data_IF_319238498651
#
_entry.id   IF_319238498651
#
_cell.length_a   1.000
_cell.length_b   1.000
_cell.length_c   1.000
_cell.angle_alpha   90.00
_cell.angle_beta   90.00
_cell.angle_gamma   90.00
#
_symmetry.space_group_name_H-M   'P 1'
#
loop_
_entity.id
_entity.type
_entity.pdbx_description
1 polymer ?
#
# COMPACT_ATOMS: atom_id res chain seq x y z
N UNK A 1 -4.19 -27.35 7.46
CA UNK A 1 -5.13 -27.84 6.45
C UNK A 1 -4.66 -27.78 5.01
N UNK A 2 -4.00 -28.75 4.32
CA UNK A 2 -3.69 -27.78 3.09
C UNK A 2 -4.67 -27.79 1.25
N UNK A 3 -4.73 -26.79 0.95
CA UNK A 3 -5.34 -27.18 -0.01
C UNK A 3 -5.04 -27.55 -1.66
N UNK A 4 -4.56 -29.02 -0.83
CA UNK A 4 -3.79 -30.22 -1.72
C UNK A 4 -4.62 -30.38 -3.01
N UNK A 5 -5.84 -30.34 -3.16
CA UNK A 5 -6.73 -30.89 -3.96
C UNK A 5 -6.55 -30.98 -5.34
N UNK A 6 -5.73 -29.82 -5.82
CA UNK A 6 -5.15 -29.51 -7.19
C UNK A 6 -3.63 -29.82 -7.21
N UNK A 7 -3.23 -30.71 -6.26
CA UNK A 7 -1.83 -31.08 -6.61
C UNK A 7 -1.83 -32.56 -7.03
N UNK A 8 -0.66 -32.54 -8.25
CA UNK A 8 -0.35 -34.24 -8.21
C UNK A 8 0.56 -34.80 -7.61
N UNK A 9 0.96 -36.09 -7.11
CA UNK A 9 1.61 -36.86 -5.95
C UNK A 9 3.29 -35.95 -6.32
N UNK A 10 3.36 -36.13 -7.20
CA UNK A 10 5.20 -35.29 -7.15
C UNK A 10 5.15 -34.09 -7.07
N UNK A 11 3.87 -32.96 -7.33
CA UNK A 11 3.92 -31.68 -6.78
C UNK A 11 3.84 -31.65 -5.43
N UNK A 12 2.88 -32.83 -4.85
CA UNK A 12 2.70 -32.74 -3.00
C UNK A 12 4.06 -33.12 -2.31
N UNK A 13 4.17 -33.90 -2.70
CA UNK A 13 5.91 -34.56 -2.30
C UNK A 13 7.22 -33.23 -2.72
N UNK A 14 7.15 -32.66 -3.41
CA UNK A 14 7.91 -31.37 -3.36
C UNK A 14 7.60 -30.24 -2.93
N UNK A 15 6.59 -30.35 -2.55
CA UNK A 15 5.46 -28.74 -1.36
C UNK A 15 6.25 -29.31 -0.01
N UNK A 16 5.68 -30.85 0.07
CA UNK A 16 6.43 -30.92 1.42
C UNK A 16 7.94 -31.20 1.84
N UNK A 17 8.66 -31.38 1.06
CA UNK A 17 10.27 -31.43 0.68
C UNK A 17 10.21 -29.68 1.27
N UNK A 18 9.75 -28.94 0.48
CA UNK A 18 10.58 -27.12 0.22
C UNK A 18 9.84 -27.01 1.66
N UNK A 19 8.68 -26.95 2.08
CA UNK A 19 7.80 -26.66 3.44
C UNK A 19 8.78 -27.25 4.40
N UNK A 20 9.27 -28.23 4.84
CA UNK A 20 10.08 -28.67 5.98
C UNK A 20 11.37 -28.18 5.83
N UNK A 21 11.95 -27.93 4.98
CA UNK A 21 13.28 -27.27 4.92
C UNK A 21 13.23 -25.82 5.00
N UNK A 22 12.58 -24.69 4.65
CA UNK A 22 12.27 -23.70 5.09
C UNK A 22 11.96 -23.70 7.04
N UNK A 23 10.91 -24.48 6.96
CA UNK A 23 10.46 -24.20 8.67
C UNK A 23 11.77 -24.66 9.63
N UNK A 24 12.67 -25.74 9.01
CA UNK A 24 14.05 -25.83 9.45
C UNK A 24 14.99 -25.04 9.34
N UNK A 25 14.80 -23.99 8.41
CA UNK A 25 16.28 -23.40 7.89
C UNK A 25 17.01 -24.44 7.07
N UNK A 26 16.71 -24.87 6.27
CA UNK A 26 17.95 -25.98 5.65
C UNK A 26 17.39 -25.38 4.11
N UNK A 27 18.65 -24.95 3.31
CA UNK A 27 19.01 -24.80 1.56
C UNK A 27 17.61 -25.70 0.98
N UNK A 28 16.86 -24.93 0.21
CA UNK A 28 16.01 -25.86 -0.55
C UNK A 28 16.91 -25.54 -2.59
N UNK A 29 17.93 -24.58 -2.79
CA UNK A 29 18.61 -24.98 -4.03
C UNK A 29 18.18 -26.08 -4.69
N UNK A 30 19.10 -26.94 -4.37
CA UNK A 30 19.10 -28.45 -4.89
C UNK A 30 17.14 -29.03 -5.48
N UNK A 31 16.59 -28.77 -3.90
CA UNK A 31 14.76 -29.09 -4.32
C UNK A 31 14.20 -28.53 -5.59
N UNK A 32 14.61 -27.17 -6.03
CA UNK A 32 14.40 -25.87 -6.32
C UNK A 32 14.90 -26.33 -7.97
N UNK A 33 15.75 -26.64 -8.26
CA UNK A 33 17.04 -26.98 -9.46
C UNK A 33 16.36 -28.21 -10.13
N UNK A 34 15.73 -29.27 -9.58
CA UNK A 34 14.96 -30.80 -9.83
C UNK A 34 14.14 -30.70 -10.07
N UNK A 35 13.34 -29.52 -10.17
CA UNK A 35 11.66 -29.26 -10.41
C UNK A 35 11.45 -28.54 -11.85
N UNK A 36 10.91 -28.77 -12.16
CA UNK A 36 10.22 -28.35 -13.88
C UNK A 36 9.61 -27.26 -12.96
N UNK A 37 9.77 -26.10 -13.96
CA UNK A 37 9.03 -24.74 -13.92
C UNK A 37 7.64 -24.86 -13.77
N UNK A 38 6.66 -25.82 -14.35
CA UNK A 38 5.09 -25.55 -14.43
C UNK A 38 4.81 -26.82 -12.87
N UNK A 39 5.44 -27.18 -12.34
CA UNK A 39 5.76 -27.74 -10.69
C UNK A 39 5.93 -27.04 -10.02
N UNK A 40 7.24 -25.74 -10.09
CA UNK A 40 7.29 -24.93 -9.20
C UNK A 40 6.25 -23.94 -9.27
N UNK A 41 5.80 -23.72 -10.20
CA UNK A 41 4.64 -22.16 -10.12
C UNK A 41 3.72 -22.76 -9.15
N UNK A 42 3.22 -24.33 -9.82
CA UNK A 42 2.23 -25.11 -8.88
C UNK A 42 2.07 -24.82 -7.51
N UNK A 43 3.38 -25.16 -7.06
CA UNK A 43 3.60 -25.52 -5.34
C UNK A 43 4.32 -24.37 -4.56
N UNK A 44 5.00 -22.89 -5.33
CA UNK A 44 5.03 -21.87 -4.73
C UNK A 44 3.71 -20.71 -4.21
N UNK A 45 3.40 -20.93 -5.15
CA UNK A 45 1.97 -20.23 -5.28
C UNK A 45 0.47 -21.18 -4.27
N UNK A 46 1.00 -22.16 -4.03
CA UNK A 46 -0.21 -23.01 -3.03
C UNK A 46 0.17 -22.23 -1.52
N UNK A 47 -1.01 -22.18 -0.74
CA UNK A 47 -1.17 -21.70 0.40
C UNK A 47 -1.27 -22.92 1.36
N UNK A 48 -0.23 -22.20 2.60
CA UNK A 48 0.00 -23.30 3.71
C UNK A 48 -1.09 -22.93 5.06
N UNK A 49 -1.94 -23.61 5.21
CA UNK A 49 -2.63 -22.90 6.18
C UNK A 49 -2.42 -23.26 7.56
N UNK A 50 -1.84 -22.58 8.46
CA UNK A 50 -1.85 -22.48 10.22
C UNK A 50 -3.04 -22.28 11.09
N UNK A 51 -3.45 -22.86 12.05
CA UNK A 51 -4.46 -22.02 12.90
C UNK A 51 -3.30 -20.88 14.14
N UNK A 52 -4.40 -20.00 14.51
CA UNK A 52 -3.50 -19.24 16.00
C UNK A 52 -4.15 -20.51 17.08
N UNK A 53 -3.24 -20.58 18.26
CA UNK A 53 -3.80 -21.30 19.52
C UNK A 53 -4.69 -20.47 20.05
N UNK A 54 -5.47 -18.82 19.69
CA UNK A 54 -6.47 -18.67 20.41
C UNK A 54 -7.42 -18.16 19.38
N UNK A 55 -7.39 -18.75 18.18
CA UNK A 55 -8.75 -18.63 17.40
C UNK A 55 -8.27 -17.65 15.84
N UNK A 56 -8.83 -17.49 15.30
CA UNK A 56 -7.84 -17.24 13.69
C UNK A 56 -6.77 -18.46 12.69
N UNK A 57 -6.19 -17.44 11.70
CA UNK A 57 -5.27 -18.66 11.19
C UNK A 57 -4.74 -17.43 11.10
N UNK A 58 -3.92 -18.34 9.18
CA UNK A 58 -3.54 -17.60 8.39
C UNK A 58 -3.26 -19.19 7.06
N UNK A 59 -3.09 -17.90 5.79
CA UNK A 59 -2.62 -18.94 4.47
C UNK A 59 -1.35 -18.42 3.99
N UNK A 60 -0.09 -19.09 4.46
CA UNK A 60 1.05 -18.51 3.92
C UNK A 60 1.25 -19.00 2.36
N UNK A 61 2.08 -18.31 1.57
CA UNK A 61 2.68 -19.40 0.49
C UNK A 61 4.01 -19.37 0.56
N UNK A 62 4.58 -20.49 0.42
CA UNK A 62 5.85 -20.64 0.72
C UNK A 62 7.19 -19.50 0.75
N UNK A 63 6.97 -18.54 0.00
CA UNK A 63 7.58 -17.36 -0.12
C UNK A 63 7.15 -16.40 1.26
N UNK A 64 6.40 -16.45 1.54
CA UNK A 64 5.64 -15.66 2.76
C UNK A 64 5.78 -16.51 4.45
N UNK A 65 6.21 -17.90 4.19
CA UNK A 65 6.66 -18.70 4.93
C UNK A 65 7.85 -18.22 5.40
N UNK A 66 8.59 -18.28 4.02
CA UNK A 66 9.99 -18.23 4.72
C UNK A 66 10.40 -16.67 5.09
N UNK A 67 9.70 -15.52 4.52
CA UNK A 67 9.47 -14.30 5.20
C UNK A 67 9.41 -14.24 6.40
N UNK A 68 7.89 -14.43 6.82
CA UNK A 68 7.96 -15.23 8.22
C UNK A 68 8.74 -16.02 9.08
N UNK A 69 9.60 -16.82 8.75
CA UNK A 69 10.75 -17.46 9.45
C UNK A 69 12.32 -16.97 9.62
N UNK A 70 12.56 -15.64 8.54
CA UNK A 70 13.38 -14.94 8.72
C UNK A 70 14.64 -15.73 8.27
N UNK A 71 14.28 -16.35 6.70
CA UNK A 71 15.17 -17.56 6.42
C UNK A 71 15.65 -17.01 5.04
N UNK A 72 16.67 -16.22 5.03
CA UNK A 72 17.71 -15.31 3.68
C UNK A 72 17.75 -16.28 2.69
N UNK A 73 18.60 -17.44 3.32
CA UNK A 73 18.89 -17.88 1.82
C UNK A 73 18.00 -18.79 1.64
N UNK A 74 16.49 -19.26 2.45
CA UNK A 74 15.24 -19.42 1.10
C UNK A 74 14.34 -18.40 0.43
N UNK A 75 14.51 -17.17 1.07
CA UNK A 75 13.95 -16.35 0.40
C UNK A 75 14.70 -16.14 -0.74
N UNK A 76 15.78 -15.58 -0.98
CA UNK A 76 16.77 -15.64 -1.70
C UNK A 76 17.10 -16.53 -3.04
N UNK A 77 16.68 -17.82 -2.71
CA UNK A 77 16.30 -19.33 -3.66
C UNK A 77 14.95 -18.86 -4.27
N UNK A 78 14.02 -18.58 -3.44
CA UNK A 78 12.52 -18.69 -4.36
C UNK A 78 12.64 -17.71 -5.09
N UNK A 79 13.20 -16.01 -4.70
CA UNK A 79 13.19 -15.17 -5.85
C UNK A 79 13.91 -15.29 -6.99
N UNK A 80 15.31 -15.68 -6.66
CA UNK A 80 16.33 -16.12 -8.08
C UNK A 80 15.77 -17.17 -8.54
N UNK A 81 14.85 -18.44 -8.30
CA UNK A 81 14.49 -19.33 -9.68
C UNK A 81 13.39 -19.19 -9.73
N UNK A 82 12.60 -18.12 -9.05
CA UNK A 82 11.60 -17.92 -9.75
C UNK A 82 11.25 -16.87 -11.08
N UNK A 83 12.67 -15.70 -11.22
CA UNK A 83 13.22 -14.61 -11.45
C UNK A 83 13.89 -16.02 -13.07
N UNK A 84 14.67 -16.53 -12.63
CA UNK A 84 15.18 -17.83 -13.82
C UNK A 84 14.05 -18.11 -14.70
N UNK A 85 13.30 -18.68 -13.78
CA UNK A 85 12.01 -19.18 -14.63
C UNK A 85 11.10 -18.38 -15.01
N UNK A 86 10.90 -17.02 -15.16
CA UNK A 86 10.10 -15.95 -15.40
C UNK A 86 8.68 -16.52 -14.88
N UNK A 87 8.65 -17.03 -13.48
CA UNK A 87 7.14 -17.02 -12.73
C UNK A 87 7.40 -15.63 -11.50
N UNK A 88 8.11 -14.77 -11.33
CA UNK A 88 8.37 -14.29 -10.37
C UNK A 88 7.01 -13.20 -9.86
N UNK A 89 6.34 -12.90 -10.61
CA UNK A 89 5.27 -11.52 -10.81
C UNK A 89 4.10 -12.54 -10.20
N UNK A 90 3.98 -13.70 -10.06
CA UNK A 90 3.14 -14.83 -9.76
C UNK A 90 3.01 -15.32 -8.67
N UNK A 91 4.43 -15.51 -8.09
CA UNK A 91 5.03 -15.54 -6.88
C UNK A 91 4.61 -14.31 -5.90
N UNK A 92 4.95 -13.55 -6.15
CA UNK A 92 5.32 -11.96 -5.78
C UNK A 92 3.74 -11.59 -5.38
N UNK A 93 2.82 -11.50 -6.38
CA UNK A 93 1.30 -10.87 -6.21
C UNK A 93 0.77 -12.47 -5.64
N UNK A 94 0.90 -13.34 -5.83
CA UNK A 94 -0.11 -14.67 -5.19
C UNK A 94 -0.46 -13.44 -3.69
N UNK A 95 -2.08 -14.01 -3.41
CA UNK A 95 -2.47 -14.09 -1.91
C UNK A 95 -2.20 -14.11 -0.92
N UNK A 96 -1.72 -13.61 0.21
CA UNK A 96 -1.70 -14.06 1.56
C UNK A 96 -2.76 -13.47 1.95
N UNK A 97 -2.95 -14.81 3.33
CA UNK A 97 -4.66 -14.41 4.71
C UNK A 97 -4.01 -14.69 5.45
N UNK A 98 -4.45 -13.45 6.37
CA UNK A 98 -4.32 -13.69 7.80
C UNK A 98 -5.87 -13.27 8.42
N UNK A 99 -6.32 -14.15 9.34
CA UNK A 99 -7.59 -13.64 9.97
C UNK A 99 -7.28 -13.70 11.53
N UNK A 100 -7.00 -12.58 12.06
CA UNK A 100 -7.35 -12.06 13.30
C UNK A 100 -8.47 -13.12 14.17
N UNK A 101 -8.80 -12.87 15.35
CA UNK A 101 -9.88 -12.95 16.28
C UNK A 101 -10.58 -11.31 16.15
N UNK A 102 -11.91 -11.57 15.80
CA UNK A 102 -12.69 -10.16 15.93
C UNK A 102 -12.50 -9.30 14.46
N UNK A 103 -12.71 -9.97 13.49
CA UNK A 103 -13.41 -10.04 12.13
C UNK A 103 -11.98 -9.13 11.56
N UNK A 104 -10.66 -9.22 11.87
CA UNK A 104 -9.71 -8.44 10.82
C UNK A 104 -8.98 -9.45 10.26
N UNK A 105 -8.85 -9.17 9.06
CA UNK A 105 -8.43 -9.79 7.79
C UNK A 105 -7.82 -9.04 7.00
N UNK A 106 -6.48 -9.83 6.52
CA UNK A 106 -5.63 -8.96 5.49
C UNK A 106 -5.32 -10.49 4.48
N UNK A 107 -5.38 -9.86 3.36
CA UNK A 107 -5.24 -10.09 2.39
C UNK A 107 -3.88 -9.54 1.06
N UNK A 108 -2.49 -10.54 1.36
CA UNK A 108 -1.88 -9.34 0.91
C UNK A 108 -0.62 -10.05 0.03
N UNK A 109 0.08 -9.17 -0.89
CA UNK A 109 1.13 -9.98 -1.82
C UNK A 109 2.22 -10.17 -0.85
N UNK A 110 2.96 -10.52 -1.22
CA UNK A 110 3.77 -11.43 -0.45
C UNK A 110 5.20 -9.85 -0.41
N UNK A 111 5.54 -9.04 -0.87
CA UNK A 111 5.48 -7.81 -0.83
C UNK A 111 4.70 -7.26 0.29
N UNK A 112 3.35 -6.98 0.48
CA UNK A 112 2.47 -6.24 1.34
C UNK A 112 2.71 -7.26 2.81
N UNK A 113 3.04 -8.47 2.82
CA UNK A 113 2.93 -9.52 3.75
C UNK A 113 4.30 -9.23 4.38
N UNK A 114 5.54 -8.74 3.67
CA UNK A 114 6.79 -8.43 4.34
C UNK A 114 6.70 -7.06 5.12
N UNK A 115 5.80 -6.35 4.52
CA UNK A 115 5.57 -5.04 4.99
C UNK A 115 4.60 -4.62 6.65
N UNK A 116 3.84 -5.54 6.64
CA UNK A 116 2.90 -6.32 7.51
C UNK A 116 3.49 -6.64 8.56
N UNK A 117 5.09 -7.58 8.74
CA UNK A 117 6.01 -8.07 9.36
C UNK A 117 6.45 -7.19 9.85
N UNK A 118 6.69 -6.22 9.88
CA UNK A 118 8.10 -5.04 9.58
C UNK A 118 9.25 -5.72 9.10
N UNK A 119 9.51 -6.24 8.12
CA UNK A 119 10.21 -6.73 7.79
C UNK A 119 11.46 -6.17 6.32
N UNK A 120 11.76 -5.11 7.16
CA UNK A 120 12.44 -4.05 5.97
C UNK A 120 13.56 -4.94 4.71
N UNK A 121 14.78 -5.24 5.63
CA UNK A 121 15.38 -6.12 4.50
C UNK A 121 15.23 -6.93 3.72
N UNK A 122 13.56 -7.63 4.06
CA UNK A 122 13.01 -8.94 2.38
C UNK A 122 12.12 -7.91 1.46
N UNK A 123 11.78 -6.45 1.94
CA UNK A 123 11.03 -5.30 1.24
C UNK A 123 12.30 -5.06 0.45
N UNK A 124 13.35 -4.88 0.64
CA UNK A 124 14.58 -4.07 -0.16
C UNK A 124 14.65 -5.46 -1.35
N UNK A 125 14.54 -6.62 -1.02
CA UNK A 125 15.03 -7.90 -1.59
C UNK A 125 14.01 -8.23 -2.71
N UNK A 126 12.76 -7.69 -2.38
CA UNK A 126 11.69 -8.23 -3.07
C UNK A 126 12.02 -7.14 -4.40
N UNK A 127 12.02 -5.74 -3.86
CA UNK A 127 11.48 -4.38 -4.72
C UNK A 127 13.33 -4.80 -6.20
N UNK A 128 14.48 -4.89 -5.53
CA UNK A 128 15.34 -4.94 -5.87
C UNK A 128 15.25 -6.45 -7.30
N UNK A 129 14.75 -7.21 -6.74
CA UNK A 129 14.27 -8.66 -7.71
C UNK A 129 12.87 -8.47 -8.97
N UNK A 130 12.55 -7.56 -8.29
CA UNK A 130 11.28 -7.03 -8.54
C UNK A 130 11.69 -6.20 -10.24
N UNK A 131 12.37 -4.99 -9.72
CA UNK A 131 13.48 -4.44 -10.80
C UNK A 131 14.22 -4.71 -11.68
N UNK A 132 15.29 -6.32 -11.12
CA UNK A 132 15.84 -6.51 -12.27
C UNK A 132 15.06 -7.35 -13.07
N UNK A 133 13.74 -7.81 -12.72
CA UNK A 133 13.01 -8.79 -13.92
C UNK A 133 11.69 -7.98 -14.69
N UNK A 134 11.93 -6.64 -14.07
CA UNK A 134 11.14 -5.32 -15.30
C UNK A 134 9.94 -5.63 -14.56
N UNK A 135 9.20 -6.00 -13.12
CA UNK A 135 8.36 -6.26 -12.74
C UNK A 135 7.59 -5.31 -11.71
N UNK A 136 8.60 -4.36 -11.31
CA UNK A 136 8.78 -3.27 -10.47
C UNK A 136 7.39 -2.64 -10.44
N UNK A 137 6.91 -1.82 -11.73
CA UNK A 137 5.76 -1.35 -11.63
C UNK A 137 4.47 -1.77 -11.19
N UNK A 138 4.40 -3.48 -11.78
CA UNK A 138 3.04 -4.00 -11.41
C UNK A 138 3.27 -4.64 -9.71
N UNK A 139 4.27 -4.70 -9.45
CA UNK A 139 4.30 -5.40 -7.81
C UNK A 139 3.79 -3.46 -7.15
N UNK A 140 4.75 -2.66 -7.50
CA UNK A 140 4.01 -1.67 -6.65
C UNK A 140 2.57 -0.62 -7.27
N UNK A 141 1.83 -1.65 -8.11
CA UNK A 141 0.34 -1.14 -8.04
C UNK A 141 -0.20 -1.98 -7.67
N UNK A 142 0.19 -3.63 -7.13
CA UNK A 142 -0.79 -4.52 -6.20
C UNK A 142 -1.32 -4.49 -5.40
N UNK A 143 -2.35 -4.63 -5.40
CA UNK A 143 -3.26 -4.56 -4.20
C UNK A 143 -3.11 -5.21 -3.14
N UNK A 144 -3.32 -5.23 -1.71
CA UNK A 144 -3.40 -5.23 -0.25
C UNK A 144 -4.55 -5.05 0.08
N UNK A 145 -5.62 -5.99 0.80
CA UNK A 145 -6.73 -5.78 0.94
C UNK A 145 -6.71 -6.27 2.71
N UNK A 146 -7.32 -5.30 3.42
CA UNK A 146 -7.75 -5.16 4.65
C UNK A 146 -9.03 -5.09 5.38
N UNK A 147 -9.94 -5.83 6.17
CA UNK A 147 -10.87 -5.80 6.36
C UNK A 147 -11.07 -5.72 7.71
N UNK A 148 -11.52 -4.77 8.30
CA UNK A 148 -11.62 -4.48 9.64
C UNK A 148 -13.05 -3.75 10.19
N UNK A 149 -14.00 -4.70 10.56
CA UNK A 149 -15.22 -4.41 10.80
C UNK A 149 -16.42 -4.12 9.86
N UNK A 150 -16.33 -2.72 9.72
CA UNK A 150 -17.54 -2.39 8.54
C UNK A 150 -16.57 -1.71 7.72
N UNK A 151 -15.03 -1.75 7.36
CA UNK A 151 -14.53 -1.10 7.11
C UNK A 151 -13.54 -1.55 6.04
N UNK A 152 -13.39 -1.78 4.80
CA UNK A 152 -12.46 -2.54 3.83
C UNK A 152 -11.68 -1.56 3.37
N UNK A 153 -10.10 -1.97 3.37
CA UNK A 153 -8.81 -1.22 2.61
C UNK A 153 -8.89 -1.37 1.36
N UNK A 154 -8.52 -1.29 0.22
CA UNK A 154 -7.66 -1.57 -0.87
C UNK A 154 -6.24 -1.07 -1.45
N UNK A 155 -5.28 -1.13 -0.76
CA UNK A 155 -3.99 -0.09 -0.52
C UNK A 155 -2.93 -0.64 -1.20
N UNK A 156 -1.88 -0.10 -2.43
CA UNK A 156 -1.14 -0.48 -3.07
C UNK A 156 0.03 -0.49 -2.06
N UNK A 157 1.24 -1.12 -2.01
CA UNK A 157 2.26 -0.91 -0.87
C UNK A 157 2.73 0.58 -0.32
N UNK A 158 2.74 1.23 -1.04
CA UNK A 158 3.41 2.78 -0.12
C UNK A 158 2.35 3.04 0.65
N UNK A 159 0.75 2.78 0.16
CA UNK A 159 -0.47 3.62 1.24
C UNK A 159 -0.40 2.30 1.90
N UNK A 160 -0.17 1.15 1.65
CA UNK A 160 -0.21 0.28 3.06
C UNK A 160 0.82 0.57 3.82
N UNK A 161 2.11 0.57 3.52
CA UNK A 161 3.40 1.25 4.43
C UNK A 161 3.14 2.58 5.13
N UNK A 162 1.86 3.11 4.63
CA UNK A 162 1.89 4.46 5.25
C UNK A 162 0.57 3.67 6.34
N UNK A 163 -0.54 3.18 6.46
CA UNK A 163 -1.45 2.69 7.06
C UNK A 163 -0.69 1.88 8.47
N UNK A 164 0.45 1.34 7.97
CA UNK A 164 1.38 0.46 9.48
C UNK A 164 2.20 1.45 9.46
N UNK A 165 2.50 2.58 9.31
CA UNK A 165 3.20 3.50 9.82
C UNK A 165 4.77 3.20 9.63
N UNK A 166 4.76 2.60 8.58
CA UNK A 166 6.26 1.93 8.63
C UNK A 166 7.27 2.94 7.35
N UNK A 167 7.95 4.03 8.28
CA UNK A 167 8.52 5.08 7.62
C UNK A 167 9.59 4.56 6.75
N UNK A 168 10.43 3.56 7.39
CA UNK A 168 11.99 2.94 6.63
C UNK A 168 11.55 2.33 5.48
N UNK A 169 10.11 1.56 5.36
CA UNK A 169 9.21 0.81 4.27
C UNK A 169 8.90 1.92 3.39
N UNK A 170 8.38 3.23 4.22
CA UNK A 170 8.28 4.21 3.09
C UNK A 170 9.04 4.76 2.07
N UNK A 171 10.53 4.54 3.09
CA UNK A 171 11.24 5.35 2.34
C UNK A 171 12.26 4.52 0.57
N UNK A 172 12.00 3.39 1.74
CA UNK A 172 12.84 2.43 0.59
C UNK A 172 11.41 2.12 -0.66
N UNK A 173 10.58 2.04 -0.23
CA UNK A 173 9.47 2.06 -2.23
C UNK A 173 9.74 3.17 -2.39
N UNK A 174 9.90 4.85 -1.77
CA UNK A 174 10.23 5.63 -2.72
C UNK A 174 11.87 6.02 -3.60
N UNK A 175 12.35 5.43 -2.89
CA UNK A 175 13.78 5.36 -2.98
C UNK A 175 13.57 4.55 -4.68
N UNK A 176 13.13 3.12 -4.53
CA UNK A 176 12.95 2.16 -6.17
C UNK A 176 12.32 3.38 -6.42
N UNK A 177 10.92 3.60 -6.41
CA UNK A 177 10.36 4.15 -7.21
C UNK A 177 10.73 5.57 -8.37
N UNK A 178 11.83 6.57 -7.19
CA UNK A 178 12.99 7.34 -7.80
C UNK A 178 13.59 6.77 -9.06
N UNK A 179 14.41 5.57 -8.78
CA UNK A 179 15.46 5.77 -9.15
C UNK A 179 15.26 4.92 -10.58
N UNK A 180 13.82 4.56 -10.66
CA UNK A 180 13.40 3.87 -11.74
C UNK A 180 12.13 4.98 -12.20
N UNK A 181 12.45 6.03 -12.47
CA UNK A 181 11.43 6.88 -12.58
C UNK A 181 9.82 6.35 -12.40
N UNK A 182 9.27 5.67 -11.80
CA UNK A 182 8.07 5.89 -11.34
C UNK A 182 7.39 6.04 -10.38
N UNK A 183 7.43 7.48 -9.74
CA UNK A 183 7.06 8.94 -8.60
C UNK A 183 5.59 8.45 -9.28
N UNK A 184 5.36 9.62 -10.22
CA UNK A 184 4.22 9.79 -10.98
C UNK A 184 2.89 8.61 -10.54
N UNK A 185 3.55 7.71 -11.55
CA UNK A 185 2.94 6.22 -11.26
C UNK A 185 2.40 6.02 -9.97
N UNK A 186 3.31 5.93 -9.17
CA UNK A 186 3.44 5.65 -7.80
C UNK A 186 2.63 6.38 -7.19
N UNK A 187 2.79 7.56 -6.79
CA UNK A 187 2.18 8.77 -6.68
C UNK A 187 0.61 9.20 -7.17
N UNK A 188 0.26 8.76 -8.38
CA UNK A 188 -1.31 8.56 -8.90
C UNK A 188 -1.78 7.35 -8.77
N UNK A 189 -1.80 6.66 -8.03
CA UNK A 189 -2.29 5.15 -7.55
C UNK A 189 -3.21 5.19 -6.56
N UNK A 190 -4.20 5.48 -7.38
CA UNK A 190 -5.69 4.99 -6.27
C UNK A 190 -5.66 3.74 -5.18
N UNK A 191 -6.60 4.04 -4.05
CA UNK A 191 -6.03 3.49 -3.27
C UNK A 191 -7.81 3.54 -2.62
N UNK A 192 -8.50 2.13 -2.29
CA UNK A 192 -9.96 2.50 -1.65
C UNK A 192 -10.03 2.31 -0.75
N UNK A 193 -11.34 2.95 0.50
CA UNK A 193 -11.35 2.82 1.30
C UNK A 193 -12.80 2.59 1.34
N UNK A 194 -13.79 1.81 1.37
CA UNK A 194 -14.99 1.42 1.95
C UNK A 194 -15.39 0.97 2.94
N UNK A 195 -16.73 1.72 3.40
CA UNK A 195 -17.05 1.74 5.04
C UNK A 195 -18.83 1.46 4.84
N UNK A 196 -19.12 0.49 4.71
CA UNK A 196 -20.36 -0.60 4.30
C UNK A 196 -21.49 0.39 4.98
N UNK A 197 -21.51 0.65 6.32
CA UNK A 197 -22.86 1.36 6.85
C UNK A 197 -23.17 2.36 6.38
N UNK A 198 -22.15 3.50 5.85
CA UNK A 198 -22.49 4.82 5.14
C UNK A 198 -22.54 4.72 3.43
N UNK A 199 -22.03 3.45 3.12
CA UNK A 199 -22.32 2.97 1.72
C UNK A 199 -21.03 4.19 0.54
N UNK A 200 -20.28 4.83 1.74
CA UNK A 200 -19.36 5.47 1.37
C UNK A 200 -18.11 5.31 1.00
N UNK A 201 -17.54 4.86 -0.55
CA UNK A 201 -16.52 4.73 -1.05
C UNK A 201 -15.39 5.77 -1.16
N UNK A 202 -14.64 6.24 -0.68
CA UNK A 202 -13.21 6.91 -0.70
C UNK A 202 -11.97 6.39 -1.53
N UNK A 203 -11.43 7.48 -2.59
CA UNK A 203 -10.51 7.09 -3.43
C UNK A 203 -9.66 7.38 -2.78
N UNK A 204 -8.24 7.79 -2.72
CA UNK A 204 -7.16 8.38 -2.05
C UNK A 204 -6.01 8.08 -2.91
N UNK A 205 -5.15 8.91 -3.64
CA UNK A 205 -4.12 8.78 -3.51
C UNK A 205 -2.85 9.19 -2.60
N UNK A 206 -1.26 8.32 -2.43
CA UNK A 206 -0.99 8.08 -1.62
C UNK A 206 -0.91 9.40 -0.94
N UNK A 207 -0.90 10.29 -1.22
CA UNK A 207 -0.29 12.15 -0.73
C UNK A 207 -1.81 12.19 0.13
N UNK A 208 -2.84 11.97 -0.31
CA UNK A 208 -4.23 12.29 0.24
C UNK A 208 -4.58 11.12 1.25
N UNK A 209 -3.73 10.21 1.10
CA UNK A 209 -3.68 8.87 2.36
C UNK A 209 -3.09 9.06 3.28
N UNK A 210 -2.16 9.88 3.12
CA UNK A 210 -1.12 10.40 4.28
C UNK A 210 -1.91 11.09 5.22
N UNK A 211 -2.36 12.14 4.21
CA UNK A 211 -3.57 13.13 5.35
C UNK A 211 -4.60 12.41 5.81
N UNK A 212 -5.14 11.39 5.30
CA UNK A 212 -5.87 10.61 5.92
C UNK A 212 -5.80 10.13 7.36
N UNK A 213 -4.77 9.39 7.53
CA UNK A 213 -3.96 8.72 8.58
C UNK A 213 -3.22 9.62 9.42
N UNK A 214 -3.04 11.12 8.83
CA UNK A 214 -2.62 12.03 9.37
C UNK A 214 -1.42 11.78 10.00
N UNK A 215 -0.45 10.87 8.88
CA UNK A 215 1.06 10.82 8.98
C UNK A 215 2.04 11.89 8.35
N UNK A 216 2.07 12.58 9.00
CA UNK A 216 3.27 14.12 8.52
C UNK A 216 4.21 13.93 8.05
N UNK A 217 5.65 13.00 8.65
CA UNK A 217 6.55 12.68 7.84
C UNK A 217 6.27 12.15 6.56
N UNK A 218 5.53 11.14 6.34
CA UNK A 218 5.10 10.69 4.79
C UNK A 218 4.81 11.46 4.15
N UNK A 219 4.25 12.38 4.53
CA UNK A 219 3.44 13.75 3.76
C UNK A 219 4.34 14.49 3.47
N UNK A 220 5.22 14.88 4.04
CA UNK A 220 6.22 15.98 3.76
C UNK A 220 7.40 15.12 3.26
N UNK A 221 7.89 13.99 3.51
CA UNK A 221 8.62 13.16 2.07
C UNK A 221 7.96 12.99 0.95
N UNK A 222 6.85 12.55 0.88
CA UNK A 222 5.85 12.58 -1.02
C UNK A 222 6.39 14.05 -1.56
N UNK A 223 5.63 14.90 -0.38
CA UNK A 223 5.89 16.68 -1.07
C UNK A 223 7.03 16.65 -1.63
N UNK A 224 8.18 16.84 -0.80
CA UNK A 224 9.75 17.03 -1.22
C UNK A 224 10.59 16.37 -2.11
N UNK A 225 9.96 14.85 -2.33
CA UNK A 225 10.64 13.74 -3.47
C UNK A 225 9.80 14.82 -4.74
N UNK A 226 8.00 15.02 -4.71
CA UNK A 226 8.00 15.27 -5.69
C UNK A 226 8.25 17.04 -6.45
N UNK A 227 8.90 17.74 -5.32
CA UNK A 227 9.25 19.05 -6.02
C UNK A 227 10.99 18.57 -6.88
N UNK A 228 11.37 17.99 -5.52
CA UNK A 228 12.76 17.58 -6.69
C UNK A 228 12.57 17.23 -7.86
N UNK A 229 11.94 16.09 -8.01
CA UNK A 229 11.48 15.63 -9.12
C UNK A 229 10.51 16.47 -10.77
N UNK A 230 10.14 17.46 -10.00
CA UNK A 230 9.32 18.67 -10.49
C UNK A 230 7.71 17.80 -11.06
N UNK A 231 7.48 17.23 -10.16
CA UNK A 231 5.78 16.38 -10.18
C UNK A 231 5.00 16.91 -9.34
N UNK A 232 5.37 18.26 -8.64
CA UNK A 232 4.39 18.64 -7.41
C UNK A 232 2.81 18.98 -8.13
N UNK A 233 3.20 18.98 -9.56
CA UNK A 233 1.48 20.22 -9.86
C UNK A 233 0.54 18.62 -10.38
N UNK A 234 1.32 17.45 -10.54
CA UNK A 234 0.50 16.51 -10.56
C UNK A 234 0.17 15.83 -9.22
N UNK A 235 1.02 15.58 -8.15
CA UNK A 235 0.23 15.35 -7.22
C UNK A 235 -0.80 15.93 -6.43
N UNK A 236 -0.81 17.37 -6.51
CA UNK A 236 -1.32 18.46 -5.93
C UNK A 236 -2.59 18.68 -5.97
N UNK A 237 -2.73 18.65 -7.62
CA UNK A 237 -4.34 18.46 -8.42
C UNK A 237 -5.07 17.21 -8.42
N UNK A 238 -4.64 16.33 -7.20
CA UNK A 238 -5.13 15.17 -6.83
C UNK A 238 -6.67 15.60 -6.07
N UNK A 239 -7.77 14.58 -6.34
CA UNK A 239 -9.09 14.54 -5.93
C UNK A 239 -9.32 12.92 -5.06
N UNK A 240 -10.22 13.34 -4.09
CA UNK A 240 -10.25 12.12 -4.00
C UNK A 240 -12.44 12.09 -4.19
N UNK A 241 -12.60 11.46 -4.42
CA UNK A 241 -14.18 11.34 -4.77
C UNK A 241 -15.31 12.53 -4.33
N UNK A 242 -14.82 13.19 -3.24
CA UNK A 242 -15.87 13.43 -2.89
C UNK A 242 -15.00 15.29 -2.15
N UNK A 243 -14.14 15.24 -1.70
CA UNK A 243 -12.83 16.05 -1.81
C UNK A 243 -11.51 16.65 -1.83
N UNK A 244 -10.99 17.61 -2.29
CA UNK A 244 -9.85 18.23 -2.83
C UNK A 244 -8.70 17.56 -1.94
N UNK A 245 -7.49 17.83 -2.38
CA UNK A 245 -6.51 17.52 -1.41
C UNK A 245 -6.64 18.48 0.06
N UNK A 246 -6.50 19.59 -0.28
CA UNK A 246 -7.12 20.70 0.60
C UNK A 246 -8.34 20.39 1.51
N UNK A 247 -9.72 20.37 0.82
CA UNK A 247 -10.53 20.19 1.23
C UNK A 247 -10.60 19.00 2.50
N UNK A 248 -10.05 18.09 2.28
CA UNK A 248 -9.51 16.78 3.13
C UNK A 248 -8.86 16.90 4.00
N UNK A 249 -7.74 18.05 3.70
CA UNK A 249 -7.04 18.28 4.35
C UNK A 249 -7.56 19.50 6.20
N UNK A 250 -8.78 20.03 5.33
CA UNK A 250 -9.18 21.14 6.15
C UNK A 250 -10.10 20.33 7.29
N UNK A 251 -10.82 19.02 6.41
CA UNK A 251 -11.55 18.14 7.22
C UNK A 251 -10.95 17.35 7.74
N UNK A 252 -9.65 16.44 8.07
CA UNK A 252 -8.93 16.33 8.88
C UNK A 252 -8.41 16.49 9.95
N UNK A 253 -7.74 17.43 10.00
CA UNK A 253 -7.17 17.97 10.39
C UNK A 253 -7.73 19.73 11.32
N UNK A 254 -8.70 19.40 11.98
CA UNK A 254 -9.57 20.55 12.38
C UNK A 254 -8.51 21.24 13.71
N UNK A 255 -7.84 20.94 14.11
CA UNK A 255 -6.90 21.34 15.01
C UNK A 255 -5.32 21.26 14.50
N UNK A 256 -4.83 21.27 13.63
CA UNK A 256 -3.81 21.65 12.70
C UNK A 256 -3.65 21.93 11.32
N UNK A 257 -2.98 23.32 11.61
CA UNK A 257 -3.26 23.91 10.18
C UNK A 257 -1.52 23.04 9.05
N UNK A 258 -0.78 22.28 9.47
CA UNK A 258 0.40 21.97 9.15
C UNK A 258 0.26 21.50 7.19
N UNK A 259 -0.57 20.51 7.31
CA UNK A 259 -1.10 20.08 6.04
C UNK A 259 -1.29 21.20 5.16
N UNK A 260 -2.35 22.00 5.71
CA UNK A 260 -2.72 22.94 5.03
C UNK A 260 -2.03 24.25 4.21
N UNK A 261 -0.98 24.40 5.06
CA UNK A 261 0.13 25.43 5.11
C UNK A 261 0.90 24.69 3.97
N UNK A 262 1.23 23.65 4.21
CA UNK A 262 2.21 23.11 3.10
C UNK A 262 1.39 22.78 1.88
N UNK A 263 0.12 22.68 1.99
CA UNK A 263 -0.63 22.69 0.62
C UNK A 263 -0.25 23.95 -0.22
N UNK A 264 -0.87 24.71 0.82
CA UNK A 264 -0.86 26.07 -0.17
C UNK A 264 0.25 26.51 -0.34
N UNK A 265 1.47 26.36 0.41
CA UNK A 265 3.00 27.16 0.67
C UNK A 265 3.40 26.13 -1.03
N UNK A 266 3.39 25.39 -1.04
CA UNK A 266 3.86 24.33 -2.35
C UNK A 266 3.01 24.91 -3.72
N UNK A 267 1.36 24.86 -2.91
CA UNK A 267 0.59 25.36 -4.98
C UNK A 267 0.98 26.87 -5.10
N UNK A 268 1.39 27.81 -4.56
CA UNK A 268 1.79 28.72 -4.63
C UNK A 268 3.40 28.74 -5.30
N UNK A 269 4.27 28.41 -4.49
CA UNK A 269 5.33 27.88 -5.02
C UNK A 269 5.70 27.03 -6.66
N UNK A 270 4.63 26.53 -6.66
CA UNK A 270 4.00 25.95 -8.26
C UNK A 270 2.87 27.19 -9.29
N UNK A 271 2.76 28.02 -9.18
CA UNK A 271 1.68 29.00 -9.31
C UNK A 271 -0.04 28.51 -9.96
N UNK A 272 -0.23 27.25 -8.81
CA UNK A 272 -1.16 26.46 -9.02
C UNK A 272 -2.42 27.24 -8.15
N UNK A 273 -2.18 27.83 -6.57
CA UNK A 273 -2.57 28.17 -5.34
C UNK A 273 -4.20 28.07 -6.25
N UNK A 274 -4.26 29.12 -6.99
CA UNK A 274 -5.71 29.91 -7.45
C UNK A 274 -6.73 28.32 -8.23
N UNK A 275 -5.76 27.59 -8.68
CA UNK A 275 -6.66 26.13 -9.22
C UNK A 275 -6.83 25.45 -7.94
N UNK A 276 -6.41 25.38 -6.89
CA UNK A 276 -6.35 24.97 -5.67
C UNK A 276 -7.47 25.08 -4.81
N UNK A 277 -7.64 26.94 -4.74
CA UNK A 277 -8.75 27.87 -4.11
C UNK A 277 -10.03 27.42 -4.59
N UNK A 278 -10.10 27.34 -5.80
CA UNK A 278 -11.02 27.36 -6.82
C UNK A 278 -11.52 26.18 -6.90
N UNK A 279 -11.02 25.04 -6.64
CA UNK A 279 -11.22 23.74 -6.91
C UNK A 279 -12.12 23.45 -5.75
N UNK A 280 -13.84 22.52 -6.15
CA UNK A 280 -14.72 22.49 -5.74
C UNK A 280 -14.70 21.17 -4.76
N UNK A 281 -14.83 21.12 -3.73
CA UNK A 281 -15.31 19.93 -2.63
C UNK A 281 -16.95 20.04 -2.44
N UNK A 282 -17.37 18.58 -2.65
CA UNK A 282 -18.88 17.91 -2.35
C UNK A 282 -18.97 17.86 -0.99
N UNK A 283 -19.64 18.36 -0.50
CA UNK A 283 -20.61 17.91 1.09
C UNK A 283 -21.89 17.94 0.75
N UNK A 284 -22.37 16.66 2.10
CA UNK A 284 -23.51 16.27 2.06
C UNK A 284 -23.67 16.42 3.67
N UNK A 285 -24.95 17.49 3.55
CA UNK A 285 -26.08 18.03 4.59
C UNK A 285 -26.72 16.86 5.42
N UNK A 286 -26.81 16.88 7.08
CA UNK A 286 -27.89 16.06 7.01
C UNK A 286 -28.93 15.72 6.65
N UNK A 287 -29.77 16.76 5.75
CA UNK A 287 -30.89 16.73 5.44
C UNK A 287 -31.02 15.97 3.93
N UNK A 288 -29.80 15.85 3.29
CA UNK A 288 -29.62 15.14 2.43
C UNK A 288 -28.94 16.12 1.24
N UNK A 289 -28.96 17.32 1.26
CA UNK A 289 -28.33 18.49 0.10
C UNK A 289 -27.18 18.47 -0.29
N UNK A 290 -26.58 18.18 -1.20
CA UNK A 290 -25.16 18.45 -1.77
C UNK A 290 -24.67 19.88 -2.06
N UNK A 291 -23.76 20.26 -1.31
CA UNK A 291 -23.06 21.46 -1.93
C UNK A 291 -21.61 21.29 -2.22
N UNK A 292 -21.34 22.23 -3.20
CA UNK A 292 -20.02 22.38 -3.90
C UNK A 292 -19.40 23.41 -3.55
N UNK A 293 -18.82 23.40 -2.89
CA UNK A 293 -17.72 24.43 -1.89
C UNK A 293 -16.18 24.51 -1.74
N UNK A 294 -15.75 25.94 -2.19
CA UNK A 294 -14.45 26.40 -2.72
C UNK A 294 -13.76 25.76 -1.44
N UNK A 295 -12.34 25.49 -1.03
CA UNK A 295 -11.87 24.99 0.28
C UNK A 295 -12.07 26.24 1.27
N UNK A 296 -11.93 27.19 0.92
CA UNK A 296 -12.87 28.61 1.52
C UNK A 296 -14.12 28.51 2.85
N UNK A 297 -15.13 28.08 1.15
CA UNK A 297 -16.08 28.17 1.61
C UNK A 297 -16.49 26.92 2.40
N UNK A 298 -15.86 25.99 2.38
CA UNK A 298 -15.66 24.47 3.08
C UNK A 298 -15.48 24.74 4.67
N UNK A 299 -14.12 25.55 4.55
CA UNK A 299 -13.78 25.93 5.80
C UNK A 299 -14.51 26.35 6.84
N UNK A 300 -15.45 27.65 6.09
CA UNK A 300 -15.86 28.09 6.99
C UNK A 300 -17.68 27.55 7.56
N UNK A 301 -18.16 26.17 6.01
CA UNK A 301 -19.27 25.41 7.02
C UNK A 301 -18.51 24.70 8.45
N UNK A 302 -17.45 24.15 8.06
CA UNK A 302 -17.10 23.26 9.06
C UNK A 302 -16.95 23.70 10.50
N UNK A 303 -16.76 25.15 10.64
CA UNK A 303 -16.65 25.68 11.18
C UNK A 303 -14.81 26.50 11.89
N UNK A 304 -14.27 26.16 11.08
CA UNK A 304 -12.78 26.11 11.35
C UNK A 304 -12.06 27.11 10.87
N UNK A 305 -12.12 28.31 12.01
CA UNK A 305 -11.35 29.92 11.84
C UNK A 305 -9.87 29.71 11.64
N UNK A 306 -9.20 28.57 11.88
CA UNK A 306 -7.79 28.49 11.80
C UNK A 306 -7.31 28.64 10.19
N UNK A 307 -8.30 27.36 9.59
CA UNK A 307 -8.34 27.52 8.72
C UNK A 307 -8.16 28.41 7.39
N UNK A 308 -9.81 28.84 7.58
CA UNK A 308 -10.51 30.61 7.46
C UNK A 308 -9.15 31.03 7.31
N UNK A 309 -8.03 31.43 8.22
CA UNK A 309 -7.21 32.93 8.41
C UNK A 309 -6.01 32.19 6.95
N UNK A 310 -5.63 30.58 7.11
CA UNK A 310 -4.33 29.86 6.38
C UNK A 310 -5.15 30.33 4.81
N UNK A 311 -6.11 30.56 4.44
CA UNK A 311 -6.81 30.45 2.96
C UNK A 311 -7.42 31.56 2.60
N UNK A 312 -7.47 32.88 3.59
CA UNK A 312 -8.03 33.92 3.16
C UNK A 312 -7.03 34.91 2.71
N UNK A 313 -7.05 35.10 1.55
CA UNK A 313 -6.27 36.36 0.44
C UNK A 313 -5.72 37.61 1.66
N UNK A 314 -7.21 38.07 1.80
CA UNK A 314 -7.30 39.02 2.51
C UNK A 314 -6.99 39.61 3.58
N UNK A 315 -6.84 38.38 4.13
CA UNK A 315 -5.74 38.46 6.21
C UNK A 315 -4.81 38.13 5.67
N UNK A 316 -3.67 37.99 5.07
CA UNK A 316 -2.17 38.30 4.72
C UNK A 316 -1.92 39.06 4.14
#
# INVERSE_FOLDING_TARGET
MLNHKNLTQKQRILYFQLRKAIRNKRSISNILESASKNDLLKVLTIGYITRFPRGGGRTLTLLSLAIFKCNDECINSILTYSQNNSILQEIINIENMIEYQGSLIYTLTSLGFAIHQNKERYINTILIKAQESGILQDILAARNIIKLNIIAYALAPLSFAIYQGNNECINSILEQAQNNGMLQGVFATENIVTRFLDRLTYIFTPLSFAIYESNKECFNAILTIAKNNGISQDILNNRTYILTLLGLAIYRNINENEHVNSILMQAQNNGTLQEILVAKNIVHSPSGWMYNLTSLGFAIHEGNHEHVNSIDPLRK
#
